data_IF_820271320535
#
_entry.id   IF_820271320535
#
_cell.length_a   1.000
_cell.length_b   1.000
_cell.length_c   1.000
_cell.angle_alpha   90.00
_cell.angle_beta   90.00
_cell.angle_gamma   90.00
#
_symmetry.space_group_name_H-M   'P 1'
#
loop_
_entity.id
_entity.type
_entity.pdbx_description
1 polymer ?
#
# COMPACT_ATOMS: atom_id res chain seq x y z
N UNK A 1 -30.83 23.79 -1.07
CA UNK A 1 -29.64 23.49 -1.85
C UNK A 1 -29.21 22.04 -1.88
N UNK A 2 -28.99 21.39 -2.87
CA UNK A 2 -28.16 19.84 -3.32
C UNK A 2 -27.28 19.77 -2.24
N UNK A 3 -27.01 18.94 -1.19
CA UNK A 3 -26.14 17.94 -1.02
C UNK A 3 -24.70 17.53 -1.59
N UNK A 4 -23.86 18.16 -1.69
CA UNK A 4 -22.86 17.78 -3.49
C UNK A 4 -22.26 16.90 -2.20
N UNK A 5 -22.55 15.68 -2.28
CA UNK A 5 -22.19 14.20 -1.54
C UNK A 5 -20.47 14.32 -2.61
N UNK A 6 -19.34 14.12 -1.78
CA UNK A 6 -18.45 14.19 -2.52
C UNK A 6 -18.03 12.76 -3.53
N UNK A 7 -18.22 13.07 -4.91
CA UNK A 7 -17.75 12.18 -5.51
C UNK A 7 -17.12 10.88 -5.32
N UNK A 8 -17.62 9.68 -5.28
CA UNK A 8 -17.31 8.31 -5.05
C UNK A 8 -15.51 7.92 -5.31
N UNK A 9 -14.77 8.12 -3.83
CA UNK A 9 -13.84 7.51 -4.34
C UNK A 9 -13.27 6.53 -4.99
N UNK A 10 -12.54 6.45 -6.20
CA UNK A 10 -12.68 5.62 -6.99
C UNK A 10 -11.60 4.19 -6.68
N UNK A 11 -12.19 3.24 -6.37
CA UNK A 11 -11.31 2.40 -5.93
C UNK A 11 -10.78 0.94 -7.26
N UNK A 12 -10.09 0.67 -8.20
CA UNK A 12 -10.15 0.27 -9.36
C UNK A 12 -9.29 -1.33 -8.71
N UNK A 13 -9.92 -2.61 -8.51
CA UNK A 13 -8.99 -3.46 -7.89
C UNK A 13 -9.15 -4.59 -9.82
N UNK A 14 -7.86 -4.91 -9.54
CA UNK A 14 -7.52 -5.97 -11.19
C UNK A 14 -6.83 -7.09 -10.76
N UNK A 15 -7.44 -7.33 -9.37
CA UNK A 15 -7.10 -8.89 -8.61
C UNK A 15 -8.13 -9.53 -8.21
N UNK A 16 -7.81 -10.91 -8.46
CA UNK A 16 -8.96 -12.09 -8.83
C UNK A 16 -9.09 -11.99 -7.25
N UNK A 17 -10.36 -11.95 -6.93
CA UNK A 17 -10.88 -12.32 -5.09
C UNK A 17 -11.25 -13.80 -5.12
N UNK A 18 -11.28 -14.73 -6.15
CA UNK A 18 -11.32 -15.90 -5.86
C UNK A 18 -10.64 -16.67 -4.88
N UNK A 19 -10.58 -17.66 -4.20
CA UNK A 19 -9.52 -17.98 -3.10
C UNK A 19 -8.61 -17.21 -2.39
N UNK A 20 -9.36 -16.15 -2.21
CA UNK A 20 -8.65 -15.24 -0.95
C UNK A 20 -8.13 -15.40 0.23
N UNK A 21 -8.66 -16.98 0.93
CA UNK A 21 -8.15 -17.40 1.79
C UNK A 21 -7.23 -18.31 1.94
N UNK A 22 -6.70 -18.71 0.74
CA UNK A 22 -5.57 -19.59 0.31
C UNK A 22 -4.04 -19.00 0.33
N UNK A 23 -4.55 -17.26 -0.02
CA UNK A 23 -3.27 -16.43 -0.34
C UNK A 23 -2.89 -15.87 1.11
N UNK A 24 -1.82 -16.26 1.42
CA UNK A 24 -1.09 -16.13 3.31
C UNK A 24 -0.19 -14.81 2.39
N UNK A 25 -0.32 -13.71 3.37
CA UNK A 25 0.54 -12.54 3.09
C UNK A 25 2.48 -12.73 3.77
N UNK A 26 2.93 -12.01 3.46
CA UNK A 26 4.32 -12.73 3.40
C UNK A 26 5.23 -11.15 3.73
N UNK A 27 5.23 -10.49 3.09
CA UNK A 27 5.64 -9.35 3.64
C UNK A 27 4.62 -7.89 2.81
N UNK A 28 5.28 -6.42 3.43
CA UNK A 28 4.68 -5.26 3.29
C UNK A 28 6.03 -4.70 2.57
N UNK A 29 5.79 -3.81 1.23
CA UNK A 29 7.20 -3.30 0.80
C UNK A 29 6.48 -1.80 0.54
N UNK A 30 6.56 -0.77 1.06
CA UNK A 30 6.67 0.76 0.70
C UNK A 30 7.88 1.09 0.10
N UNK A 31 7.94 1.44 -1.39
CA UNK A 31 8.79 2.44 -1.82
C UNK A 31 8.49 3.54 -1.74
N UNK A 32 10.01 4.27 -1.78
CA UNK A 32 9.61 5.70 -1.59
C UNK A 32 10.71 6.96 -2.58
N UNK A 33 10.54 6.26 -4.01
CA UNK A 33 11.48 6.56 -5.13
C UNK A 33 11.95 8.15 -4.91
N UNK A 34 13.06 8.08 -5.52
CA UNK A 34 13.68 10.07 -5.49
C UNK A 34 13.09 10.61 -6.49
N UNK A 35 12.57 11.95 -5.70
CA UNK A 35 11.74 12.46 -6.61
C UNK A 35 12.03 13.06 -8.54
N UNK A 36 12.89 12.61 -8.85
CA UNK A 36 13.79 12.60 -10.26
C UNK A 36 12.20 12.68 -11.46
N UNK A 37 10.89 12.54 -11.13
CA UNK A 37 9.60 13.18 -12.42
C UNK A 37 8.86 13.33 -11.43
N UNK A 38 7.88 14.32 -12.23
CA UNK A 38 6.53 14.70 -11.57
C UNK A 38 5.58 13.94 -11.41
N UNK A 39 6.03 12.46 -11.35
CA UNK A 39 4.95 11.69 -11.88
C UNK A 39 4.86 10.69 -10.48
N UNK A 40 5.74 10.45 -9.50
CA UNK A 40 6.26 9.55 -8.12
C UNK A 40 5.07 9.27 -7.41
N UNK A 41 4.40 8.83 -7.54
CA UNK A 41 3.79 7.68 -6.45
C UNK A 41 4.47 6.89 -5.32
N UNK A 42 3.99 6.91 -4.05
CA UNK A 42 4.51 5.89 -3.63
C UNK A 42 4.04 4.55 -3.79
N UNK A 43 4.47 3.79 -4.08
CA UNK A 43 4.25 2.41 -4.13
C UNK A 43 4.15 1.38 -2.91
N UNK A 44 3.02 0.69 -2.94
CA UNK A 44 2.98 -0.84 -1.81
C UNK A 44 2.72 -1.89 -2.42
N UNK A 45 3.84 -2.74 -2.40
CA UNK A 45 4.00 -4.34 -3.03
C UNK A 45 3.46 -4.95 -1.71
N UNK A 46 2.73 -5.95 -2.02
CA UNK A 46 2.53 -7.01 -0.63
C UNK A 46 2.70 -7.96 -1.64
N UNK A 47 3.76 -9.07 -1.08
CA UNK A 47 4.31 -10.38 -1.36
C UNK A 47 2.94 -11.39 -0.70
N UNK A 48 2.74 -12.64 -1.44
CA UNK A 48 1.45 -13.20 -1.26
C UNK A 48 2.05 -14.55 -1.28
N UNK A 49 1.49 -15.89 -1.15
CA UNK A 49 2.20 -17.05 -0.85
C UNK A 49 0.84 -17.74 -0.80
N UNK A 50 0.98 -18.96 -1.84
CA UNK A 50 -0.05 -19.55 -1.84
C UNK A 50 0.77 -21.40 -2.16
N UNK A 51 0.72 -21.86 -0.96
CA UNK A 51 1.95 -23.25 -1.54
C UNK A 51 3.41 -22.64 -1.80
N UNK A 52 3.33 -23.15 -3.50
CA UNK A 52 4.73 -22.97 -3.89
C UNK A 52 4.30 -21.98 -4.79
N UNK A 53 3.11 -21.20 -5.14
CA UNK A 53 2.97 -20.21 -5.55
C UNK A 53 3.32 -18.82 -5.31
N UNK A 54 4.13 -17.53 -5.95
CA UNK A 54 4.44 -16.71 -5.29
C UNK A 54 3.75 -15.61 -6.00
N UNK A 55 2.75 -14.16 -5.56
CA UNK A 55 2.60 -13.64 -6.28
C UNK A 55 2.87 -11.71 -5.87
N UNK A 56 2.98 -10.61 -5.90
CA UNK A 56 2.79 -9.59 -5.66
C UNK A 56 1.39 -8.89 -5.99
N UNK A 57 1.09 -7.85 -5.10
CA UNK A 57 -0.36 -7.15 -5.16
C UNK A 57 0.08 -5.93 -5.17
N UNK A 58 0.58 -5.06 -6.15
CA UNK A 58 0.56 -3.60 -6.14
C UNK A 58 -0.57 -2.32 -5.65
N UNK A 59 -0.35 -1.96 -4.69
CA UNK A 59 -1.49 -0.62 -4.48
C UNK A 59 -0.75 0.91 -4.57
N UNK A 60 -1.39 1.91 -5.56
CA UNK A 60 -0.91 2.71 -6.12
C UNK A 60 -2.24 3.55 -5.59
N UNK A 61 -1.90 5.02 -4.86
CA UNK A 61 -3.09 5.96 -4.63
C UNK A 61 -2.61 6.93 -5.82
N UNK A 62 -4.04 7.26 -6.07
CA UNK A 62 -3.94 8.44 -7.25
C UNK A 62 -4.52 9.67 -6.51
N UNK A 63 -3.86 10.98 -7.20
CA UNK A 63 -4.22 11.74 -6.85
C UNK A 63 -4.22 13.23 -7.51
N UNK A 64 -5.71 14.10 -7.71
CA UNK A 64 -5.98 15.13 -8.43
C UNK A 64 -4.38 15.85 -9.05
N UNK A 65 -3.51 15.75 -8.35
CA UNK A 65 -2.18 16.75 -8.67
C UNK A 65 -0.72 16.03 -8.46
N UNK A 66 0.34 16.73 -9.02
CA UNK A 66 1.36 16.56 -8.66
C UNK A 66 2.12 15.64 -7.21
N UNK A 67 2.27 14.72 -7.18
CA UNK A 67 3.19 13.92 -6.06
C UNK A 67 2.45 13.65 -4.72
N UNK A 68 0.99 14.34 -4.81
CA UNK A 68 -0.57 14.15 -3.57
C UNK A 68 0.59 14.36 -2.42
N UNK A 69 1.20 15.56 -2.25
CA UNK A 69 1.72 15.57 -0.16
C UNK A 69 1.07 16.87 0.43
N UNK A 70 0.36 17.64 -0.37
CA UNK A 70 -1.03 18.44 0.41
C UNK A 70 -2.48 17.87 -0.14
N UNK A 71 -2.43 17.31 -0.54
CA UNK A 71 -4.05 16.47 -1.14
C UNK A 71 -4.13 15.27 -0.58
N UNK A 72 -5.27 14.82 -0.59
CA UNK A 72 -6.32 13.27 -0.52
C UNK A 72 -5.86 12.69 -1.81
N UNK A 73 -5.63 11.27 -1.52
CA UNK A 73 -5.63 10.83 -2.46
C UNK A 73 -7.30 10.74 -3.71
N UNK A 74 -7.59 10.65 -4.70
CA UNK A 74 -8.85 10.84 -5.42
C UNK A 74 -8.99 9.19 -5.84
N UNK A 75 -8.47 8.45 -5.39
CA UNK A 75 -8.83 6.53 -5.77
C UNK A 75 -7.18 6.09 -5.67
N UNK A 76 -8.00 4.69 -5.79
CA UNK A 76 -6.61 3.67 -5.67
C UNK A 76 -6.70 2.79 -6.57
N UNK A 77 -5.30 2.58 -7.29
CA UNK A 77 -5.52 0.99 -8.03
C UNK A 77 -4.48 0.07 -7.35
N UNK A 78 -5.63 -1.36 -7.49
CA UNK A 78 -4.56 -2.07 -6.31
C UNK A 78 -4.87 -3.22 -8.17
N UNK A 79 -3.92 -3.61 -8.18
CA UNK A 79 -3.05 -4.93 -9.62
C UNK A 79 -2.29 -6.31 -8.82
N UNK A 80 -2.61 -7.04 -10.09
CA UNK A 80 -1.54 -8.14 -9.16
C UNK A 80 0.13 -7.85 -10.43
N UNK A 81 0.78 -7.83 -9.87
CA UNK A 81 1.82 -7.73 -10.57
C UNK A 81 3.02 -9.15 -9.99
N UNK A 82 3.46 -9.65 -11.37
CA UNK A 82 4.23 -10.52 -11.67
C UNK A 82 3.67 -12.18 -11.24
N UNK A 83 3.37 -13.12 -11.75
CA UNK A 83 3.52 -14.45 -11.17
C UNK A 83 4.74 -14.65 -10.94
N UNK A 84 4.55 -15.92 -10.15
CA UNK A 84 6.21 -16.59 -9.70
C UNK A 84 7.13 -16.25 -9.82
N UNK A 85 7.23 -15.36 -9.01
CA UNK A 85 8.97 -14.52 -8.69
C UNK A 85 9.05 -15.30 -7.55
N UNK A 86 10.56 -16.08 -8.34
CA UNK A 86 11.71 -16.70 -8.00
C UNK A 86 12.22 -15.83 -6.59
N UNK A 87 13.03 -16.40 -5.37
CA UNK A 87 13.63 -15.96 -4.03
C UNK A 87 14.67 -14.52 -5.12
N UNK A 88 15.15 -14.89 -6.13
CA UNK A 88 16.22 -13.85 -6.68
C UNK A 88 15.61 -12.88 -7.93
N UNK A 89 14.07 -12.60 -8.21
CA UNK A 89 13.70 -11.88 -9.03
C UNK A 89 12.92 -10.86 -7.75
N UNK A 90 12.26 -11.51 -6.77
CA UNK A 90 12.37 -10.90 -5.44
C UNK A 90 13.88 -10.22 -4.62
N UNK A 91 14.49 -10.55 -5.22
CA UNK A 91 16.02 -9.73 -4.55
C UNK A 91 16.14 -8.67 -5.38
N UNK A 92 16.43 -8.59 -6.81
CA UNK A 92 16.09 -8.03 -7.52
C UNK A 92 15.48 -6.72 -7.79
N UNK A 93 13.95 -6.62 -7.61
CA UNK A 93 12.71 -6.42 -7.19
C UNK A 93 13.35 -4.97 -5.73
N UNK A 94 14.38 -5.65 -5.07
CA UNK A 94 15.06 -4.61 -4.29
C UNK A 94 16.05 -4.09 -4.13
N UNK A 95 16.35 -4.57 -5.76
CA UNK A 95 17.94 -3.43 -5.73
C UNK A 95 18.04 -1.86 -5.96
N UNK A 96 16.65 -1.30 -4.87
CA UNK A 96 17.34 0.42 -4.81
C UNK A 96 16.89 0.56 -3.54
N UNK A 97 18.15 1.59 -2.85
CA UNK A 97 18.12 1.51 -1.50
C UNK A 97 16.49 2.12 -0.44
N UNK A 98 15.74 2.51 -1.44
CA UNK A 98 14.68 3.52 -0.80
C UNK A 98 13.24 3.14 -0.88
N UNK A 99 13.17 1.75 -0.08
CA UNK A 99 12.06 1.12 0.38
C UNK A 99 12.07 0.96 2.14
N UNK A 100 11.33 0.52 2.42
CA UNK A 100 10.81 0.12 3.66
C UNK A 100 9.79 -1.29 3.37
N UNK A 101 11.01 -2.31 3.99
CA UNK A 101 9.85 -3.61 4.21
C UNK A 101 9.26 -4.11 5.48
N UNK A 102 8.02 -4.25 5.78
CA UNK A 102 7.49 -5.46 7.18
C UNK A 102 7.16 -6.67 6.79
N UNK A 103 8.40 -7.84 7.36
CA UNK A 103 7.57 -9.18 7.22
C UNK A 103 6.69 -9.62 7.94
N UNK A 104 5.91 -9.94 7.61
CA UNK A 104 4.14 -10.10 8.35
C UNK A 104 4.30 -11.62 8.78
N UNK A 105 4.03 -12.29 9.71
CA UNK A 105 3.79 -14.34 10.04
C UNK A 105 2.10 -14.60 9.91
N UNK A 106 1.14 -13.66 9.41
CA UNK A 106 -0.19 -14.36 9.43
C UNK A 106 -0.49 -13.15 8.23
N UNK A 107 -1.97 -13.12 7.89
CA UNK A 107 -2.58 -12.57 7.67
C UNK A 107 -2.93 -13.19 6.43
N UNK A 108 -4.32 -13.03 5.26
CA UNK A 108 -4.64 -13.22 4.00
C UNK A 108 -4.92 -12.18 2.99
N UNK A 109 -5.03 -12.80 2.14
CA UNK A 109 -5.65 -11.73 0.86
C UNK A 109 -6.99 -11.49 1.14
N UNK A 110 -7.99 -11.90 1.81
CA UNK A 110 -9.16 -11.48 2.06
C UNK A 110 -8.92 -10.53 3.12
N UNK A 111 -8.04 -10.42 4.46
CA UNK A 111 -7.92 -9.44 5.23
C UNK A 111 -7.39 -8.35 4.26
N UNK A 112 -6.14 -8.37 3.23
CA UNK A 112 -5.94 -7.55 2.75
C UNK A 112 -7.36 -6.55 1.36
N UNK A 113 -7.73 -7.04 1.24
CA UNK A 113 -8.95 -6.95 0.29
C UNK A 113 -10.16 -6.04 1.78
N UNK A 114 -10.30 -6.94 2.39
CA UNK A 114 -11.38 -6.02 3.51
C UNK A 114 -10.50 -4.69 3.92
N UNK A 115 -9.60 -4.48 4.50
CA UNK A 115 -8.57 -3.38 5.00
C UNK A 115 -8.57 -2.03 3.64
N UNK A 116 -8.56 -2.75 2.28
CA UNK A 116 -8.66 -1.88 1.50
C UNK A 116 -10.50 -1.47 0.76
N UNK A 117 -11.22 -2.10 1.67
CA UNK A 117 -12.70 -2.08 1.26
C UNK A 117 -13.30 -2.53 -0.31
N UNK A 118 -12.62 -3.58 -0.82
CA UNK A 118 -12.80 -4.14 -1.59
C UNK A 118 -13.50 -5.56 -1.76
N UNK A 119 -13.65 -5.94 -0.89
CA UNK A 119 -14.87 -7.28 -0.09
C UNK A 119 -15.93 -7.16 -0.04
N UNK A 120 -17.08 -7.66 -0.69
CA UNK A 120 -18.47 -8.26 -0.66
C UNK A 120 -19.24 -8.00 0.50
N UNK A 121 -19.10 -6.53 1.15
CA UNK A 121 -19.89 -6.55 2.35
C UNK A 121 -20.03 -4.60 2.67
N UNK A 122 -20.67 -4.32 3.37
CA UNK A 122 -20.63 -2.97 3.36
C UNK A 122 -19.34 -2.32 3.75
N UNK A 123 -19.25 -1.22 2.51
CA UNK A 123 -17.79 -0.51 2.95
C UNK A 123 -17.88 -0.52 4.40
N UNK A 124 -16.83 -0.91 5.21
CA UNK A 124 -16.35 -0.43 6.59
C UNK A 124 -16.35 1.73 6.75
N UNK A 125 -16.95 2.47 7.21
CA UNK A 125 -16.33 3.52 7.18
C UNK A 125 -14.72 4.21 7.45
N UNK A 126 -14.22 2.88 7.92
CA UNK A 126 -12.70 3.24 8.09
C UNK A 126 -12.30 2.99 6.69
N UNK A 127 -12.41 2.45 5.43
CA UNK A 127 -11.82 3.24 4.44
C UNK A 127 -12.32 4.30 4.23
N UNK A 128 -12.99 5.17 4.11
CA UNK A 128 -13.12 6.21 3.89
C UNK A 128 -11.74 7.15 4.42
N UNK A 129 -11.68 7.16 5.94
CA UNK A 129 -10.26 7.61 6.75
C UNK A 129 -9.30 7.87 6.17
N UNK A 130 -8.65 6.24 4.52
CA UNK A 130 -7.70 6.79 4.48
C UNK A 130 -7.47 7.45 3.39
N UNK A 131 -8.28 7.75 2.73
CA UNK A 131 -8.82 8.93 1.50
C UNK A 131 -9.13 10.53 1.97
N UNK A 132 -9.20 10.54 3.29
CA UNK A 132 -8.69 11.68 4.24
C UNK A 132 -7.89 12.19 4.76
N UNK A 133 -6.61 11.39 4.45
CA UNK A 133 -4.95 11.47 4.56
C UNK A 133 -4.54 11.96 3.24
N UNK A 134 -2.96 12.38 3.36
CA UNK A 134 -2.61 12.80 2.46
C UNK A 134 -1.46 11.28 2.36
N UNK A 135 -0.63 11.87 1.34
CA UNK A 135 0.07 10.93 0.22
C UNK A 135 0.85 9.66 1.68
N UNK A 136 1.81 9.87 2.19
CA UNK A 136 2.10 9.70 3.86
C UNK A 136 1.24 9.21 4.67
N UNK A 137 0.15 10.01 4.96
CA UNK A 137 -0.91 9.33 5.84
C UNK A 137 -1.50 8.47 5.49
N UNK A 138 -1.72 8.10 4.15
CA UNK A 138 -2.86 6.98 3.34
C UNK A 138 -1.77 5.45 3.53
N UNK A 139 -0.36 6.01 2.99
CA UNK A 139 0.61 4.73 3.15
C UNK A 139 0.48 4.32 4.20
N UNK A 140 1.31 5.38 5.72
CA UNK A 140 1.21 5.09 6.78
C UNK A 140 -0.26 4.38 7.59
N UNK A 141 -1.18 4.78 7.26
CA UNK A 141 -2.88 4.52 7.49
C UNK A 141 -3.05 3.14 7.08
N UNK A 142 -2.91 2.25 5.85
CA UNK A 142 -2.67 0.65 5.50
C UNK A 142 -1.97 0.24 6.70
N UNK A 143 -0.41 0.55 7.20
CA UNK A 143 0.31 -0.07 8.66
C UNK A 143 -0.60 -0.04 9.98
N UNK A 144 -0.89 0.87 10.24
CA UNK A 144 -1.70 1.60 11.43
C UNK A 144 -2.71 0.88 11.10
N UNK A 145 -3.74 0.35 10.34
CA UNK A 145 -4.91 -0.85 9.97
C UNK A 145 -4.30 -2.24 10.13
N UNK A 146 -3.33 -2.49 9.46
CA UNK A 146 -2.98 -4.16 9.57
C UNK A 146 -2.30 -4.66 11.01
N UNK A 147 -2.07 -2.96 12.01
CA UNK A 147 -1.69 -3.18 13.52
C UNK A 147 -3.03 -3.71 14.49
N UNK A 148 -4.02 -2.58 13.84
CA UNK A 148 -5.06 -2.89 14.24
C UNK A 148 -5.97 -4.01 14.50
N UNK A 149 -5.71 -4.64 13.16
CA UNK A 149 -6.00 -5.98 12.98
C UNK A 149 -5.23 -7.47 13.27
N UNK A 150 -3.98 -6.83 13.88
CA UNK A 150 -3.07 -7.63 14.62
C UNK A 150 -1.94 -8.41 14.06
N UNK A 151 -1.97 -7.78 12.58
CA UNK A 151 -1.13 -8.43 11.34
C UNK A 151 0.61 -8.54 11.60
N UNK A 152 0.24 -7.18 11.79
CA UNK A 152 1.85 -6.68 12.51
C UNK A 152 1.21 -5.92 14.11
N UNK A 153 2.77 -5.29 14.32
CA UNK A 153 2.56 -4.96 15.50
C UNK A 153 3.09 -3.24 15.87
N UNK A 154 2.73 -2.45 16.77
CA UNK A 154 2.50 -1.01 17.23
C UNK A 154 4.37 -0.96 16.80
N UNK A 155 4.98 -1.71 16.89
CA UNK A 155 6.62 -1.27 16.82
C UNK A 155 6.91 -2.07 15.33
N UNK A 156 6.38 -2.36 14.62
CA UNK A 156 6.42 -2.35 13.02
C UNK A 156 5.69 -0.88 12.48
N UNK A 157 4.94 -0.14 13.30
CA UNK A 157 4.31 1.28 12.33
C UNK A 157 5.28 2.18 12.91
N UNK A 158 5.93 1.97 14.02
CA UNK A 158 6.99 3.14 14.32
C UNK A 158 8.11 2.78 13.02
N UNK A 159 8.73 1.79 12.90
CA UNK A 159 10.01 1.64 12.35
C UNK A 159 9.60 1.99 10.94
N UNK A 160 8.34 1.34 10.27
CA UNK A 160 8.42 1.96 8.85
C UNK A 160 7.51 3.39 9.18
N UNK A 161 7.15 4.33 10.25
CA UNK A 161 7.06 5.44 9.91
C UNK A 161 9.03 6.64 9.81
N UNK A 162 9.43 5.60 10.90
CA UNK A 162 10.81 6.02 11.01
C UNK A 162 11.33 6.33 9.55
N UNK A 163 11.38 4.78 9.19
CA UNK A 163 12.22 4.92 7.82
C UNK A 163 11.57 5.63 6.74
N UNK A 164 10.66 5.50 6.48
CA UNK A 164 10.05 6.33 5.17
C UNK A 164 10.20 7.75 5.34
N UNK A 165 9.92 8.46 6.99
CA UNK A 165 10.55 9.85 7.00
C UNK A 165 12.15 10.13 6.45
N UNK A 166 13.00 9.00 7.02
CA UNK A 166 14.51 9.06 6.93
C UNK A 166 14.99 9.48 5.18
N UNK A 167 14.21 8.13 4.66
CA UNK A 167 14.09 8.07 2.88
C UNK A 167 13.99 9.15 2.42
N UNK A 168 12.62 10.12 2.83
CA UNK A 168 11.73 10.79 2.28
C UNK A 168 12.68 12.62 2.28
N UNK A 169 13.18 12.66 3.48
CA UNK A 169 14.28 13.88 3.88
C UNK A 169 15.90 13.90 3.36
N UNK A 170 15.80 12.42 3.42
CA UNK A 170 17.37 12.17 2.28
C UNK A 170 17.12 12.51 1.17
N UNK A 171 15.87 12.46 0.37
CA UNK A 171 15.45 12.85 -0.93
C UNK A 171 15.20 14.62 -1.04
N UNK A 172 14.64 14.93 -0.02
CA UNK A 172 14.52 16.32 0.07
C UNK A 172 16.46 16.93 0.34
N UNK A 173 16.81 16.67 1.10
CA UNK A 173 18.55 17.60 1.38
C UNK A 173 19.59 17.36 0.18
N UNK A 174 18.92 15.66 -0.55
CA UNK A 174 19.72 15.44 -2.02
C UNK A 174 19.80 16.69 -3.43
N UNK A 175 18.43 17.60 -2.74
CA UNK A 175 18.47 18.52 -3.80
C UNK A 175 18.47 19.87 -3.18
N UNK A 176 18.43 20.38 -2.09
CA UNK A 176 19.06 21.55 -1.80
C UNK A 176 20.67 21.47 -2.20
#
# INVERSE_FOLDING_TARGET
MPINYPTRTAVKCMVPLGDAGNWTLRSFVLRIPPYATDRLLWEMSVLELNGTASRTITIVAEYAGINGEASPPTGMTVFEQNQFLTDLELSESRNGTDFVEVMVSRGTHADLMSLLGISRGPSSADVMELFERNRIGFYLGIFERLCKIGIITPQDVEAVRDAAFDIQNTHKRARE
#
